data_IF_588568103873
#
_entry.id   IF_588568103873
#
_cell.length_a   1.000
_cell.length_b   1.000
_cell.length_c   1.000
_cell.angle_alpha   90.00
_cell.angle_beta   90.00
_cell.angle_gamma   90.00
#
_symmetry.space_group_name_H-M   'P 1'
#
loop_
_entity.id
_entity.type
_entity.pdbx_description
1 polymer ?
#
# COMPACT_ATOMS: atom_id res chain seq x y z
N UNK A 1 4.47 9.67 -21.98
CA UNK A 1 4.32 8.60 -21.99
C UNK A 1 3.36 8.02 -20.78
N UNK A 2 2.65 7.47 -20.99
CA UNK A 2 1.68 7.07 -20.02
C UNK A 2 1.69 6.00 -19.52
N UNK A 3 1.46 5.35 -17.93
CA UNK A 3 1.92 4.23 -17.58
C UNK A 3 0.55 2.98 -18.01
N UNK A 4 -0.33 3.39 -18.81
CA UNK A 4 -1.38 2.67 -19.09
C UNK A 4 -1.53 2.14 -20.37
N UNK A 5 -0.37 2.26 -21.50
CA UNK A 5 -0.29 2.50 -22.83
C UNK A 5 0.30 0.62 -22.83
N UNK A 6 1.30 0.04 -21.88
CA UNK A 6 1.11 -1.11 -22.04
C UNK A 6 0.70 -2.64 -22.10
N UNK A 7 -0.52 -1.88 -21.45
CA UNK A 7 -2.36 -2.52 -21.32
C UNK A 7 -2.95 -2.38 -22.90
N UNK A 8 -2.77 -1.75 -23.20
CA UNK A 8 -3.63 -0.86 -24.60
C UNK A 8 -2.90 -1.52 -25.48
N UNK A 9 -1.62 -1.92 -25.35
CA UNK A 9 -0.81 -2.99 -26.42
C UNK A 9 -1.14 -4.24 -26.45
N UNK A 10 -1.33 -4.69 -25.12
CA UNK A 10 -1.37 -5.91 -24.57
C UNK A 10 -3.03 -6.76 -25.19
N UNK A 11 -4.34 -5.43 -25.03
CA UNK A 11 -5.16 -5.87 -25.56
C UNK A 11 -5.68 -6.27 -26.91
N UNK A 12 -4.69 -5.73 -27.79
CA UNK A 12 -4.43 -6.07 -29.18
C UNK A 12 -3.85 -7.27 -29.44
N UNK A 13 -2.87 -7.86 -28.33
CA UNK A 13 -2.36 -9.07 -28.56
C UNK A 13 -2.78 -10.05 -28.33
N UNK A 14 -3.81 -9.86 -27.13
CA UNK A 14 -4.66 -10.91 -26.69
C UNK A 14 -5.90 -10.72 -26.23
N UNK A 15 -6.83 -10.23 -26.72
CA UNK A 15 -8.18 -9.13 -26.61
C UNK A 15 -9.04 -10.22 -26.16
N UNK A 16 -9.18 -11.67 -26.48
CA UNK A 16 -10.36 -12.50 -25.68
C UNK A 16 -9.94 -13.00 -24.51
N UNK A 17 -8.75 -13.07 -24.38
CA UNK A 17 -7.98 -13.30 -22.64
C UNK A 17 -8.98 -12.66 -21.31
N UNK A 18 -8.95 -13.43 -20.73
CA UNK A 18 -9.25 -13.03 -19.43
C UNK A 18 -8.15 -11.95 -18.70
N UNK A 19 -8.48 -10.64 -18.19
CA UNK A 19 -8.18 -9.58 -17.69
C UNK A 19 -8.14 -10.03 -16.23
N UNK A 20 -9.34 -9.94 -15.77
CA UNK A 20 -9.92 -9.77 -14.32
C UNK A 20 -10.83 -10.80 -13.68
N UNK A 21 -10.59 -11.35 -12.64
CA UNK A 21 -11.34 -12.27 -12.04
C UNK A 21 -12.44 -11.75 -10.51
N UNK A 22 -13.22 -11.38 -10.47
CA UNK A 22 -13.47 -11.04 -9.33
C UNK A 22 -15.15 -11.87 -9.19
N UNK A 23 -15.12 -13.15 -8.04
CA UNK A 23 -15.42 -13.99 -7.66
C UNK A 23 -16.23 -14.37 -9.21
N UNK A 24 -17.44 -14.55 -9.60
CA UNK A 24 -18.18 -14.91 -10.67
C UNK A 24 -18.18 -14.23 -11.70
N UNK A 25 -17.43 -12.89 -11.72
CA UNK A 25 -17.39 -12.37 -12.90
C UNK A 25 -15.96 -12.22 -13.73
N UNK A 26 -15.78 -12.26 -14.54
CA UNK A 26 -15.08 -11.89 -15.33
C UNK A 26 -14.86 -11.40 -16.47
N UNK A 27 -13.76 -10.11 -16.84
CA UNK A 27 -13.68 -9.69 -17.77
C UNK A 27 -12.40 -9.70 -18.69
N UNK A 28 -12.94 -9.63 -20.49
CA UNK A 28 -11.53 -10.14 -20.78
C UNK A 28 -11.01 -9.03 -21.10
N UNK A 29 -9.54 -8.87 -21.49
CA UNK A 29 -8.94 -7.82 -22.31
C UNK A 29 -9.82 -6.50 -22.85
N UNK A 30 -10.44 -7.08 -24.15
CA UNK A 30 -10.82 -6.33 -24.94
C UNK A 30 -12.23 -5.64 -24.49
N UNK A 31 -13.01 -6.39 -23.54
CA UNK A 31 -14.20 -5.98 -23.12
C UNK A 31 -13.78 -4.64 -21.79
N UNK A 32 -12.75 -5.08 -21.19
CA UNK A 32 -11.68 -4.19 -19.96
C UNK A 32 -11.64 -2.78 -20.57
N UNK A 33 -10.68 -2.78 -21.94
CA UNK A 33 -10.46 -2.01 -23.14
C UNK A 33 -11.64 -0.84 -23.23
N UNK A 34 -12.79 -1.95 -23.62
CA UNK A 34 -14.17 -1.02 -24.09
C UNK A 34 -14.61 -0.30 -22.92
N UNK A 35 -14.56 -0.57 -21.53
CA UNK A 35 -14.94 0.15 -20.22
C UNK A 35 -14.40 1.06 -20.25
N UNK A 36 -12.91 0.81 -19.61
CA UNK A 36 -12.32 2.14 -19.82
C UNK A 36 -12.59 3.05 -21.28
N UNK A 37 -12.35 2.89 -21.66
CA UNK A 37 -12.66 3.92 -22.89
C UNK A 37 -13.88 4.96 -23.20
N UNK A 38 -15.15 4.17 -22.35
CA UNK A 38 -16.07 4.35 -22.34
C UNK A 38 -16.22 5.74 -20.98
N UNK A 39 -15.58 5.18 -20.04
CA UNK A 39 -14.73 6.12 -18.60
C UNK A 39 -13.96 6.91 -18.81
N UNK A 40 -13.13 7.04 -19.82
CA UNK A 40 -12.02 8.05 -20.46
C UNK A 40 -12.94 9.16 -20.99
N UNK A 41 -14.03 8.58 -22.62
CA UNK A 41 -14.15 9.54 -22.58
C UNK A 41 -15.42 10.85 -21.92
N UNK A 42 -16.03 9.87 -21.21
CA UNK A 42 -17.06 10.88 -20.59
C UNK A 42 -16.20 11.53 -19.51
N UNK A 43 -14.70 11.31 -19.03
CA UNK A 43 -14.06 11.97 -17.85
C UNK A 43 -13.36 13.00 -19.42
N UNK A 44 -13.18 12.90 -20.47
CA UNK A 44 -12.77 14.26 -21.40
C UNK A 44 -13.88 15.17 -21.99
N UNK A 45 -15.14 14.43 -21.98
CA UNK A 45 -16.34 15.43 -22.25
C UNK A 45 -16.27 16.27 -21.10
N UNK A 46 -16.06 15.56 -20.05
CA UNK A 46 -15.87 16.94 -18.60
C UNK A 46 -14.71 17.67 -18.61
N UNK A 47 -13.92 17.68 -19.50
CA UNK A 47 -12.28 18.51 -19.79
C UNK A 47 -11.96 18.08 -18.61
N UNK A 48 -11.78 17.23 -18.24
CA UNK A 48 -10.54 16.44 -17.27
C UNK A 48 -9.37 16.45 -17.19
N UNK A 49 -8.20 17.59 -17.61
CA UNK A 49 -6.81 16.63 -17.79
C UNK A 49 -5.85 17.04 -16.82
N UNK A 50 -4.72 16.53 -16.08
CA UNK A 50 -3.67 16.91 -15.29
C UNK A 50 -4.28 17.16 -13.68
N UNK A 51 -5.75 16.85 -13.81
CA UNK A 51 -6.27 16.91 -11.99
C UNK A 51 -6.73 15.80 -11.37
N UNK A 52 -6.74 15.84 -10.23
CA UNK A 52 -7.10 14.84 -9.73
C UNK A 52 -8.49 14.38 -9.60
N UNK A 53 -8.56 13.00 -9.78
CA UNK A 53 -9.69 12.34 -10.13
C UNK A 53 -9.29 11.46 -8.89
N UNK A 54 -10.43 11.74 -7.50
CA UNK A 54 -10.77 10.32 -7.00
C UNK A 54 -11.51 9.67 -6.90
N UNK A 55 -11.28 8.37 -6.71
CA UNK A 55 -11.56 6.95 -6.70
C UNK A 55 -12.53 6.34 -5.52
N UNK A 56 -13.83 6.09 -5.01
CA UNK A 56 -14.46 6.02 -4.08
C UNK A 56 -15.12 4.31 -4.39
N UNK A 57 -14.38 3.36 -4.49
CA UNK A 57 -14.72 2.24 -4.90
C UNK A 57 -14.12 1.51 -4.46
N UNK A 58 -14.55 0.18 -3.65
CA UNK A 58 -13.85 -1.15 -3.52
C UNK A 58 -12.95 -1.65 -4.34
N UNK A 59 -12.07 -2.28 -3.95
CA UNK A 59 -11.44 -3.10 -4.99
C UNK A 59 -11.75 -3.81 -5.50
N UNK A 60 -11.94 -4.21 -7.02
CA UNK A 60 -12.61 -4.70 -7.82
C UNK A 60 -12.20 -4.21 -9.39
N UNK A 61 -12.79 -4.62 -9.75
CA UNK A 61 -13.05 -4.76 -11.71
C UNK A 61 -13.43 -3.01 -12.09
N UNK A 62 -14.55 -2.68 -11.40
CA UNK A 62 -15.06 -1.26 -11.16
C UNK A 62 -13.92 -0.55 -10.72
N UNK A 63 -13.12 -0.09 -9.71
CA UNK A 63 -12.28 0.58 -9.64
C UNK A 63 -10.75 0.72 -10.43
N UNK A 64 -10.57 -0.96 -10.64
CA UNK A 64 -9.46 -1.17 -11.54
C UNK A 64 -9.78 -0.23 -12.68
N UNK A 65 -11.14 -0.56 -13.38
CA UNK A 65 -11.39 0.43 -14.32
C UNK A 65 -11.51 1.95 -14.46
N UNK A 66 -11.90 2.17 -13.63
CA UNK A 66 -11.92 3.63 -13.25
C UNK A 66 -9.83 4.25 -13.08
N UNK A 67 -9.39 3.67 -12.15
CA UNK A 67 -7.99 4.04 -12.31
C UNK A 67 -7.57 4.16 -13.83
N UNK A 68 -7.37 2.92 -14.26
CA UNK A 68 -7.10 3.35 -16.12
C UNK A 68 -7.84 4.01 -16.82
N UNK A 69 -9.16 4.68 -17.00
CA UNK A 69 -9.45 5.29 -17.38
C UNK A 69 -9.35 7.02 -17.26
N UNK A 70 -9.17 7.10 -15.67
CA UNK A 70 -8.58 8.35 -15.26
C UNK A 70 -7.17 8.80 -15.74
N UNK A 71 -6.24 7.37 -15.98
CA UNK A 71 -4.95 7.99 -16.52
C UNK A 71 -5.18 7.92 -17.89
N UNK A 72 -6.17 7.10 -18.93
CA UNK A 72 -6.20 7.41 -20.10
C UNK A 72 -6.87 9.10 -20.35
N UNK A 73 -7.22 9.17 -19.54
CA UNK A 73 -7.38 11.20 -19.64
C UNK A 73 -6.50 11.79 -19.43
N UNK A 74 -5.57 11.29 -18.90
CA UNK A 74 -4.65 12.39 -18.72
C UNK A 74 -4.34 13.04 -17.63
N UNK A 75 -5.52 12.46 -16.54
CA UNK A 75 -5.40 12.78 -15.37
C UNK A 75 -4.80 11.84 -14.48
N UNK A 76 -4.46 12.63 -13.02
CA UNK A 76 -4.32 11.91 -11.77
C UNK A 76 -5.42 10.85 -10.65
N UNK A 77 -4.74 9.55 -10.97
CA UNK A 77 -6.31 9.14 -9.40
C UNK A 77 -5.71 9.28 -8.35
N UNK A 78 -6.79 9.21 -7.23
CA UNK A 78 -6.69 8.61 -5.88
C UNK A 78 -7.46 8.21 -5.13
N UNK A 79 -7.03 6.92 -5.04
CA UNK A 79 -8.07 6.08 -4.22
C UNK A 79 -8.11 5.88 -3.26
N UNK A 80 -9.88 6.27 -2.99
CA UNK A 80 -10.25 6.41 -1.40
C UNK A 80 -10.22 5.20 -0.98
N UNK A 81 -9.56 5.19 0.66
CA UNK A 81 -10.17 3.85 1.60
C UNK A 81 -11.71 4.38 2.04
N UNK A 82 -12.81 4.12 1.63
CA UNK A 82 -14.08 4.42 1.98
C UNK A 82 -14.76 3.82 3.68
N UNK A 83 -13.59 2.73 4.05
CA UNK A 83 -14.11 2.54 5.01
C UNK A 83 -13.46 2.90 6.59
N UNK A 84 -12.63 4.00 5.85
CA UNK A 84 -12.13 4.98 7.08
C UNK A 84 -13.19 5.77 7.22
N UNK A 85 -13.34 6.50 8.52
CA UNK A 85 -14.23 7.06 9.41
C UNK A 85 -14.29 8.49 8.55
N UNK A 86 -15.56 9.09 8.13
CA UNK A 86 -15.69 10.44 7.84
C UNK A 86 -14.71 11.69 7.76
N UNK A 87 -14.11 11.96 8.89
CA UNK A 87 -13.47 12.53 9.60
C UNK A 87 -12.30 12.83 8.64
N UNK A 88 -11.63 11.20 8.66
CA UNK A 88 -10.36 11.23 7.91
C UNK A 88 -10.52 11.49 6.18
N UNK A 89 -11.78 10.72 5.41
CA UNK A 89 -11.88 10.86 4.01
C UNK A 89 -12.01 12.50 3.90
N UNK A 90 -12.62 13.24 4.67
CA UNK A 90 -13.07 14.62 4.39
C UNK A 90 -11.83 15.27 4.15
N UNK A 91 -10.84 14.99 5.70
CA UNK A 91 -9.60 15.34 5.04
C UNK A 91 -9.12 15.12 3.89
N UNK A 92 -8.81 13.99 3.43
CA UNK A 92 -7.83 13.33 2.39
C UNK A 92 -8.39 14.15 1.03
N UNK A 93 -10.22 14.69 1.11
CA UNK A 93 -10.82 15.19 0.41
C UNK A 93 -10.59 17.04 -0.02
N UNK A 94 -10.56 17.14 1.13
CA UNK A 94 -9.83 18.80 1.16
C UNK A 94 -8.33 18.80 0.98
N UNK A 95 -7.57 18.27 1.20
CA UNK A 95 -6.16 18.45 1.37
C UNK A 95 -6.08 18.27 -0.56
N UNK A 96 -6.80 16.72 -0.96
CA UNK A 96 -6.52 16.37 -2.64
C UNK A 96 -7.07 17.63 -3.40
N UNK A 97 -8.23 18.03 -3.23
CA UNK A 97 -9.04 18.71 -3.61
C UNK A 97 -9.62 18.16 -5.08
N UNK A 98 -10.08 17.19 -5.33
CA UNK A 98 -9.89 16.51 -6.37
C UNK A 98 -11.08 16.97 -7.30
N UNK A 99 -11.04 17.05 -8.57
CA UNK A 99 -11.99 18.13 -9.20
C UNK A 99 -13.44 16.77 -9.71
N UNK A 100 -13.23 15.65 -9.72
CA UNK A 100 -14.31 14.75 -9.34
C UNK A 100 -14.10 13.56 -8.69
N UNK A 101 -15.05 13.09 -8.05
CA UNK A 101 -15.16 11.43 -7.54
C UNK A 101 -15.66 10.72 -7.86
N UNK A 102 -15.38 9.78 -9.07
CA UNK A 102 -15.91 8.46 -9.27
C UNK A 102 -16.04 7.24 -8.09
N UNK A 103 -17.75 7.19 -8.12
CA UNK A 103 -17.84 6.36 -7.36
C UNK A 103 -19.26 5.36 -7.61
N UNK A 104 -20.11 4.58 -7.27
CA UNK A 104 -21.51 3.96 -7.71
C UNK A 104 -22.98 4.83 -7.02
N UNK A 105 -23.84 4.78 -7.58
CA UNK A 105 -25.11 5.08 -7.20
C UNK A 105 -24.98 6.64 -6.61
N UNK A 106 -25.65 6.84 -5.59
CA UNK A 106 -25.79 8.39 -5.17
C UNK A 106 -24.51 9.33 -4.65
N UNK A 107 -24.59 10.35 -4.42
CA UNK A 107 -23.46 10.57 -3.76
C UNK A 107 -23.34 10.41 -1.85
N UNK A 108 -22.64 9.75 -1.31
CA UNK A 108 -22.49 9.94 -0.47
C UNK A 108 -22.66 11.22 0.75
N UNK A 109 -23.44 10.87 1.83
CA UNK A 109 -23.90 12.03 2.68
C UNK A 109 -22.58 12.38 3.18
N UNK A 110 -21.71 11.85 3.29
CA UNK A 110 -20.38 12.74 3.65
C UNK A 110 -19.60 13.31 2.82
N UNK A 111 -20.19 13.65 1.67
CA UNK A 111 -19.47 14.33 0.48
C UNK A 111 -19.85 15.62 0.58
N UNK A 112 -19.50 17.25 1.50
CA UNK A 112 -20.34 18.15 1.31
C UNK A 112 -20.72 19.14 -0.21
N UNK A 113 -20.22 18.60 -1.08
CA UNK A 113 -20.13 19.17 -2.85
C UNK A 113 -20.83 17.91 -3.23
N UNK A 114 -21.98 17.37 -3.23
CA UNK A 114 -22.60 16.53 -4.72
C UNK A 114 -21.89 16.59 -5.98
N UNK A 115 -21.80 17.59 -6.27
CA UNK A 115 -22.06 18.21 -8.02
C UNK A 115 -20.57 17.52 -8.53
N UNK A 116 -19.65 17.55 -7.88
CA UNK A 116 -18.41 16.52 -8.19
C UNK A 116 -18.13 15.03 -8.08
N UNK A 117 -19.45 14.60 -7.61
CA UNK A 117 -19.51 13.12 -7.86
C UNK A 117 -19.94 12.52 -9.15
N UNK A 118 -19.30 11.36 -9.11
CA UNK A 118 -19.70 10.72 -11.02
C UNK A 118 -19.94 9.49 -10.56
N UNK A 119 -21.46 9.23 -10.69
CA UNK A 119 -21.90 7.79 -10.78
C UNK A 119 -21.64 7.00 -12.03
N UNK A 120 -20.95 5.76 -11.95
CA UNK A 120 -20.61 4.90 -12.96
C UNK A 120 -21.84 4.85 -13.69
N UNK A 121 -23.24 4.25 -12.66
CA UNK A 121 -24.30 3.81 -13.20
C UNK A 121 -24.91 4.60 -14.39
N UNK A 122 -24.50 5.76 -14.44
CA UNK A 122 -25.45 6.69 -15.30
C UNK A 122 -24.40 7.10 -16.37
N UNK A 123 -22.83 6.40 -16.55
CA UNK A 123 -22.54 6.66 -17.72
C UNK A 123 -23.40 6.86 -19.38
N UNK A 124 -22.72 7.69 -20.06
CA UNK A 124 -23.51 7.68 -21.32
C UNK A 124 -23.41 6.47 -22.03
N UNK A 125 -24.52 6.08 -22.65
CA UNK A 125 -24.84 4.61 -23.44
C UNK A 125 -23.70 4.46 -24.85
N UNK A 126 -23.55 5.96 -25.01
CA UNK A 126 -22.90 6.33 -26.14
C UNK A 126 -21.55 4.95 -26.59
N UNK A 127 -21.41 4.17 -27.61
CA UNK A 127 -20.90 3.74 -28.43
C UNK A 127 -19.39 4.40 -28.49
N UNK A 128 -18.53 4.33 -27.79
CA UNK A 128 -16.85 5.05 -27.91
C UNK A 128 -16.12 3.93 -28.18
N UNK A 129 -15.65 4.09 -29.36
CA UNK A 129 -14.40 3.12 -29.67
C UNK A 129 -13.56 4.08 -30.08
N UNK A 130 -11.97 2.88 -29.72
CA UNK A 130 -10.62 3.70 -30.27
C UNK A 130 -9.95 4.76 -29.69
N UNK A 131 -10.71 4.98 -28.34
CA UNK A 131 -10.18 6.10 -27.30
C UNK A 131 -8.40 5.77 -27.13
N UNK A 132 -7.70 6.16 -27.93
CA UNK A 132 -6.42 5.98 -27.38
C UNK A 132 -5.60 6.90 -26.31
N UNK A 133 -5.34 6.35 -25.38
CA UNK A 133 -5.13 6.80 -23.88
C UNK A 133 -4.27 8.53 -24.40
N UNK A 134 -4.59 9.53 -23.36
CA UNK A 134 -3.59 10.91 -23.77
C UNK A 134 -2.16 10.44 -23.90
N UNK A 135 -1.30 11.19 -24.64
CA UNK A 135 -0.29 11.22 -24.42
C UNK A 135 0.59 12.17 -23.42
N UNK A 136 0.91 11.74 -22.33
CA UNK A 136 1.19 12.70 -21.49
C UNK A 136 3.23 13.20 -21.25
N UNK A 137 3.25 14.11 -20.10
CA UNK A 137 4.86 13.89 -20.50
C UNK A 137 5.14 12.56 -18.93
N UNK A 138 5.87 12.15 -19.08
CA UNK A 138 6.47 11.14 -18.31
C UNK A 138 6.56 11.15 -16.77
N UNK A 139 7.36 12.71 -16.52
CA UNK A 139 7.31 12.88 -15.42
C UNK A 139 6.16 14.08 -15.12
N UNK A 140 4.88 13.97 -15.62
CA UNK A 140 3.16 14.02 -15.27
C UNK A 140 2.85 13.33 -14.14
N UNK A 141 2.53 13.91 -12.90
CA UNK A 141 1.73 12.67 -11.95
C UNK A 141 0.78 11.80 -12.76
N UNK A 142 0.60 10.57 -12.33
CA UNK A 142 -0.12 9.26 -12.33
C UNK A 142 -1.29 9.24 -10.97
N UNK A 143 -0.53 9.06 -9.89
CA UNK A 143 -1.29 8.87 -8.64
C UNK A 143 -0.79 9.54 -7.81
N UNK A 144 -1.65 10.28 -6.09
CA UNK A 144 -1.77 10.26 -5.15
C UNK A 144 -1.83 9.18 -4.42
N UNK A 145 -1.32 8.28 -3.54
CA UNK A 145 -1.50 7.87 -2.37
C UNK A 145 -1.01 8.19 -1.08
N UNK A 146 -2.17 8.14 -0.02
CA UNK A 146 -1.99 9.08 1.43
C UNK A 146 -1.85 7.59 1.85
N UNK A 147 -0.21 8.12 2.72
CA UNK A 147 0.21 7.74 4.08
C UNK A 147 -0.14 8.35 5.43
N UNK A 148 -0.22 7.67 6.59
CA UNK A 148 -0.12 8.42 7.53
C UNK A 148 1.45 9.34 7.91
N UNK A 149 1.07 10.85 8.32
CA UNK A 149 1.85 11.68 8.39
C UNK A 149 2.95 11.85 9.45
N UNK A 150 4.17 12.05 10.30
CA UNK A 150 4.64 12.20 10.62
C UNK A 150 4.17 13.43 11.50
N UNK A 151 3.59 14.65 11.48
CA UNK A 151 3.09 15.72 11.53
C UNK A 151 1.95 15.90 12.10
N UNK A 152 1.07 14.16 12.27
CA UNK A 152 -0.10 13.88 12.93
C UNK A 152 -1.36 13.98 11.89
N UNK A 153 -0.97 14.14 10.67
CA UNK A 153 -2.40 14.39 9.23
C UNK A 153 -1.94 13.75 8.43
N UNK A 154 -2.57 12.84 7.95
CA UNK A 154 -2.10 12.17 6.23
C UNK A 154 -1.27 12.76 5.33
N UNK A 155 -0.66 12.22 4.46
CA UNK A 155 0.29 13.23 3.40
C UNK A 155 0.56 12.50 2.50
N UNK A 156 -0.17 12.81 1.27
CA UNK A 156 -0.58 12.52 -0.16
C UNK A 156 1.14 12.24 -0.90
N UNK A 157 1.14 11.02 -0.95
CA UNK A 157 2.99 10.63 -1.79
C UNK A 157 2.45 10.62 -3.33
N UNK A 158 2.87 11.51 -3.82
CA UNK A 158 2.52 11.85 -5.46
C UNK A 158 3.72 11.67 -6.50
N UNK A 159 3.20 10.41 -7.01
CA UNK A 159 3.99 9.89 -8.14
C UNK A 159 4.14 9.91 -9.27
N UNK A 160 5.05 9.89 -10.75
CA UNK A 160 4.89 10.44 -11.41
C UNK A 160 4.06 9.10 -12.53
N UNK A 161 4.12 9.02 -14.10
CA UNK A 161 3.83 7.98 -14.62
C UNK A 161 5.14 7.76 -14.75
N UNK A 162 6.76 7.96 -14.83
CA UNK A 162 7.97 7.34 -15.13
C UNK A 162 7.74 6.37 -13.83
N UNK A 163 7.72 7.15 -12.41
CA UNK A 163 8.14 6.49 -11.29
C UNK A 163 7.18 4.96 -11.50
N UNK A 164 6.03 4.70 -11.91
CA UNK A 164 4.94 3.70 -12.10
C UNK A 164 6.02 2.79 -12.97
N UNK A 165 6.60 3.56 -14.53
CA UNK A 165 6.35 2.67 -15.56
C UNK A 165 8.12 1.80 -14.92
N UNK A 166 9.00 2.41 -14.45
CA UNK A 166 10.10 2.19 -13.68
C UNK A 166 9.77 0.61 -12.95
N UNK A 167 9.05 0.85 -11.98
CA UNK A 167 8.56 -0.26 -11.19
C UNK A 167 8.41 -1.60 -12.06
N UNK A 168 7.55 -1.32 -12.90
CA UNK A 168 6.40 -2.24 -13.93
C UNK A 168 7.34 -2.48 -14.79
N UNK A 169 8.19 -2.00 -15.45
CA UNK A 169 9.46 -2.44 -16.25
C UNK A 169 10.31 -3.65 -15.52
N UNK A 170 11.09 -3.03 -14.26
CA UNK A 170 12.05 -3.59 -13.67
C UNK A 170 11.30 -4.78 -12.82
N UNK A 171 9.79 -4.77 -12.46
CA UNK A 171 8.98 -6.40 -12.15
C UNK A 171 8.61 -7.29 -13.15
N UNK A 172 7.90 -6.84 -14.13
CA UNK A 172 8.20 -7.90 -15.01
C UNK A 172 9.44 -8.29 -15.65
N UNK A 173 9.87 -8.02 -15.84
CA UNK A 173 11.50 -8.40 -16.21
C UNK A 173 12.14 -9.36 -15.36
N UNK A 174 12.56 -8.72 -14.15
CA UNK A 174 13.19 -9.30 -12.40
C UNK A 174 12.53 -10.81 -12.33
N UNK A 175 10.57 -10.88 -12.59
CA UNK A 175 9.85 -11.99 -11.99
C UNK A 175 9.11 -12.74 -13.19
N UNK A 176 9.83 -12.25 -14.61
CA UNK A 176 9.50 -13.05 -15.60
C UNK A 176 7.68 -13.53 -15.88
N UNK A 177 7.57 -11.90 -15.62
CA UNK A 177 6.00 -12.02 -16.19
C UNK A 177 5.49 -12.22 -17.64
N UNK A 178 4.81 -13.26 -17.66
CA UNK A 178 4.11 -13.15 -18.69
C UNK A 178 2.10 -14.05 -18.88
N UNK A 179 1.78 -13.96 -20.24
CA UNK A 179 0.48 -14.32 -20.53
C UNK A 179 -0.34 -15.15 -19.51
N UNK A 180 0.85 -16.15 -18.98
CA UNK A 180 0.74 -17.70 -18.62
C UNK A 180 0.50 -17.38 -16.90
N UNK A 181 0.81 -16.21 -16.38
CA UNK A 181 0.41 -15.85 -14.86
C UNK A 181 -0.92 -15.68 -14.53
N UNK A 182 -1.02 -16.06 -13.57
CA UNK A 182 -2.30 -16.30 -12.38
C UNK A 182 -2.30 -15.39 -11.10
N UNK A 183 -2.50 -13.88 -10.95
CA UNK A 183 -2.03 -13.48 -9.99
C UNK A 183 -3.33 -13.03 -8.77
N UNK A 184 -2.63 -13.46 -7.74
CA UNK A 184 -3.73 -13.01 -6.53
C UNK A 184 -3.45 -11.57 -6.34
N UNK A 185 -4.67 -10.52 -6.18
CA UNK A 185 -4.57 -9.56 -5.90
C UNK A 185 -5.45 -9.28 -4.35
N UNK A 186 -4.67 -9.05 -3.70
CA UNK A 186 -5.37 -8.50 -2.03
C UNK A 186 -5.20 -7.11 -1.96
N UNK A 187 -4.10 -6.60 -2.00
CA UNK A 187 -3.61 -5.56 -1.72
C UNK A 187 -4.56 -3.97 -2.46
N UNK A 188 -5.20 -3.57 -0.96
CA UNK A 188 -5.73 -2.04 -1.80
C UNK A 188 -5.42 -1.32 -2.24
N UNK A 189 -6.24 -0.74 -3.00
CA UNK A 189 -5.57 0.00 -4.30
C UNK A 189 -4.91 1.68 -3.94
N UNK A 190 -4.96 1.86 -2.41
CA UNK A 190 -4.51 3.03 -1.56
C UNK A 190 -3.16 2.70 -1.41
N UNK A 191 -3.02 1.35 -1.12
CA UNK A 191 -1.36 1.10 -1.02
C UNK A 191 -0.46 1.00 -2.46
N UNK A 192 0.68 1.57 -2.70
CA UNK A 192 1.52 1.36 -3.93
C UNK A 192 1.30 -0.70 -3.84
N UNK A 193 1.82 -1.64 -3.09
CA UNK A 193 1.52 -2.80 -3.50
C UNK A 193 0.64 -3.46 -4.44
N UNK A 194 -0.81 -2.63 -4.71
CA UNK A 194 -1.42 -2.40 -5.41
C UNK A 194 -0.49 -2.63 -7.58
N UNK A 195 0.39 -1.41 -7.46
CA UNK A 195 0.79 -0.91 -8.64
C UNK A 195 1.28 -2.54 -9.57
N UNK A 196 1.57 -3.46 -8.91
CA UNK A 196 2.21 -4.73 -9.03
C UNK A 196 0.74 -5.38 -9.95
N UNK A 197 -0.43 -5.81 -8.81
CA UNK A 197 -1.39 -6.26 -8.89
C UNK A 197 -2.46 -5.28 -10.65
N UNK A 198 -2.02 -4.17 -10.63
CA UNK A 198 -2.75 -3.31 -11.43
C UNK A 198 -2.03 -2.99 -12.83
N UNK A 199 -0.63 -2.57 -12.82
CA UNK A 199 -0.18 -2.52 -13.95
C UNK A 199 1.25 -3.27 -14.09
N UNK A 200 1.74 -3.56 -13.65
CA UNK A 200 2.81 -5.21 -14.28
C UNK A 200 2.22 -6.20 -14.44
N UNK A 201 1.45 -6.42 -13.96
CA UNK A 201 0.63 -7.53 -14.41
C UNK A 201 -0.15 -7.65 -15.73
N UNK A 202 -0.83 -6.41 -15.91
CA UNK A 202 -1.90 -6.80 -17.22
C UNK A 202 -1.20 -6.24 -18.46
N UNK A 203 0.05 -5.24 -18.11
CA UNK A 203 0.98 -5.72 -19.22
C UNK A 203 1.84 -6.14 -19.70
N UNK A 204 1.69 -7.57 -18.77
CA UNK A 204 2.12 -8.49 -19.51
C UNK A 204 1.50 -9.83 -20.07
N UNK A 205 0.27 -8.96 -20.15
CA UNK A 205 -1.16 -10.46 -20.39
C UNK A 205 -1.03 -11.46 -19.56
N UNK A 206 -1.20 -11.05 -17.92
CA UNK A 206 -1.58 -12.05 -17.26
C UNK A 206 -3.29 -11.69 -16.66
N UNK A 207 -3.69 -12.99 -15.78
CA UNK A 207 -4.89 -12.77 -15.63
C UNK A 207 -4.76 -12.31 -13.77
N UNK A 208 -5.49 -11.22 -13.30
CA UNK A 208 -5.90 -10.70 -12.28
C UNK A 208 -6.38 -11.39 -11.04
N UNK A 209 -6.59 -12.00 -10.48
CA UNK A 209 -7.72 -12.73 -9.37
C UNK A 209 -7.72 -11.89 -8.25
N UNK A 210 -9.02 -11.20 -7.89
CA UNK A 210 -9.48 -10.58 -6.73
C UNK A 210 -9.88 -11.30 -5.82
N UNK A 211 -8.42 -11.56 -4.84
CA UNK A 211 -8.91 -12.81 -3.65
C UNK A 211 -9.78 -11.76 -2.61
N UNK A 212 -11.09 -12.46 -2.16
CA UNK A 212 -11.69 -11.62 -1.32
C UNK A 212 -11.44 -11.16 -0.33
N UNK A 213 -11.03 -10.20 0.52
CA UNK A 213 -10.32 -9.76 1.58
C UNK A 213 -10.96 -10.31 2.84
N UNK A 214 -12.00 -10.93 3.25
CA UNK A 214 -13.22 -11.88 3.95
C UNK A 214 -11.68 -13.12 4.28
N UNK A 215 -11.04 -13.61 3.80
CA UNK A 215 -10.48 -15.21 3.29
C UNK A 215 -8.90 -14.53 3.73
N UNK A 216 -8.97 -13.02 4.03
CA UNK A 216 -7.28 -13.05 4.69
C UNK A 216 -7.70 -12.84 6.32
N UNK A 217 -8.84 -13.33 6.94
CA UNK A 217 -8.80 -14.03 8.01
C UNK A 217 -9.20 -15.41 8.35
N UNK A 218 -9.14 -16.30 7.37
CA UNK A 218 -9.32 -17.59 7.22
C UNK A 218 -8.19 -18.18 6.46
N UNK A 219 -7.28 -18.72 7.25
CA UNK A 219 -6.04 -18.69 6.61
C UNK A 219 -5.62 -19.99 5.34
N UNK A 220 -7.11 -21.24 6.39
CA UNK A 220 -7.03 -22.53 5.23
C UNK A 220 -7.85 -22.14 4.15
N UNK A 221 -8.87 -21.20 4.61
CA UNK A 221 -9.59 -21.34 2.77
C UNK A 221 -8.84 -20.17 1.78
N UNK A 222 -7.89 -19.14 2.37
CA UNK A 222 -7.05 -18.50 1.47
C UNK A 222 -6.65 -19.49 0.89
N UNK A 223 -5.81 -20.50 1.83
CA UNK A 223 -4.95 -21.33 0.80
C UNK A 223 -5.96 -22.81 -0.18
N UNK A 224 -7.18 -22.58 0.23
CA UNK A 224 -7.96 -23.21 -0.62
C UNK A 224 -8.23 -22.57 -1.83
N UNK A 225 -8.22 -21.01 -2.18
CA UNK A 225 -8.38 -20.86 -2.81
C UNK A 225 -7.79 -20.29 -4.02
N UNK A 226 -6.05 -19.95 -3.49
CA UNK A 226 -5.14 -20.24 -4.22
C UNK A 226 -4.48 -21.52 -4.96
N UNK A 227 -5.36 -22.55 -4.23
CA UNK A 227 -4.97 -23.75 -5.06
C UNK A 227 -6.46 -23.95 -6.04
N UNK A 228 -7.63 -23.83 -5.59
CA UNK A 228 -8.72 -23.68 -7.09
C UNK A 228 -8.49 -23.19 -7.64
N UNK A 229 -8.08 -21.42 -7.57
CA UNK A 229 -7.70 -20.42 -8.81
C UNK A 229 -6.00 -21.15 -9.48
N UNK A 230 -5.23 -21.67 -8.99
CA UNK A 230 -4.03 -21.98 -9.89
C UNK A 230 -2.99 -20.76 -9.51
N UNK A 231 -3.21 -19.94 -8.71
CA UNK A 231 -2.52 -18.92 -8.42
C UNK A 231 -1.00 -19.11 -8.78
N UNK A 232 -0.54 -18.48 -9.76
CA UNK A 232 1.22 -18.64 -9.94
C UNK A 232 2.18 -17.64 -9.34
N UNK A 233 1.74 -16.30 -8.57
CA UNK A 233 2.48 -15.34 -8.31
C UNK A 233 1.83 -14.79 -7.24
N UNK A 234 1.67 -14.42 -6.06
CA UNK A 234 1.58 -13.42 -4.93
C UNK A 234 2.45 -12.14 -4.60
N UNK A 235 2.01 -11.04 -4.92
CA UNK A 235 2.11 -9.96 -3.84
C UNK A 235 1.86 -9.59 -2.58
N UNK A 236 2.07 -9.82 -1.40
CA UNK A 236 1.32 -9.43 -0.16
C UNK A 236 2.83 -9.43 0.90
N UNK A 237 2.12 -9.46 2.61
CA UNK A 237 2.92 -8.51 3.11
C UNK A 237 3.06 -10.03 4.35
N UNK A 238 4.61 -9.95 5.01
CA UNK A 238 4.79 -11.12 5.98
C UNK A 238 3.83 -11.59 6.66
N UNK A 239 3.26 -10.62 7.32
CA UNK A 239 2.21 -11.40 8.65
C UNK A 239 1.19 -12.42 8.17
N UNK A 240 0.60 -12.10 6.66
CA UNK A 240 -0.38 -13.28 5.85
C UNK A 240 0.64 -13.86 5.94
N UNK A 241 1.49 -14.19 5.26
CA UNK A 241 2.64 -15.17 4.90
C UNK A 241 2.63 -15.95 6.02
N UNK A 242 3.21 -15.48 7.16
CA UNK A 242 3.14 -16.26 8.49
C UNK A 242 1.76 -16.67 8.73
N UNK A 243 0.58 -16.26 8.82
CA UNK A 243 -0.73 -16.46 8.78
C UNK A 243 -1.00 -17.87 8.30
N UNK A 244 -0.80 -18.21 6.80
CA UNK A 244 -0.66 -19.18 6.04
C UNK A 244 -0.01 -20.54 6.58
N UNK A 245 1.62 -19.95 6.50
CA UNK A 245 2.62 -20.85 7.28
C UNK A 245 2.03 -21.23 8.46
N UNK A 246 1.89 -20.78 9.23
CA UNK A 246 1.37 -21.56 10.95
C UNK A 246 0.04 -21.64 11.00
N UNK A 247 -1.02 -21.95 9.37
CA UNK A 247 -2.49 -22.28 9.58
C UNK A 247 -3.59 -22.27 8.67
N UNK A 248 -2.23 -21.98 7.94
CA UNK A 248 -2.69 -22.24 5.97
C UNK A 248 -3.20 -24.14 5.54
N UNK A 249 -2.82 -25.17 6.41
CA UNK A 249 -2.70 -26.32 5.99
C UNK A 249 -1.96 -26.67 4.77
N UNK A 250 -0.88 -25.92 4.64
CA UNK A 250 -0.06 -26.10 2.91
C UNK A 250 0.34 -27.09 2.59
N UNK A 251 0.54 -28.11 4.35
CA UNK A 251 0.88 -29.66 3.91
C UNK A 251 0.19 -30.28 3.16
N UNK A 252 -1.44 -30.10 3.37
CA UNK A 252 -2.19 -30.74 2.71
C UNK A 252 -2.76 -30.13 1.48
N UNK A 253 -2.79 -29.37 1.18
CA UNK A 253 -3.23 -28.20 -0.03
C UNK A 253 -2.61 -27.95 -1.29
N UNK A 254 -2.88 -28.40 -2.53
CA UNK A 254 -1.60 -28.38 -3.79
C UNK A 254 -1.65 -27.19 -4.07
N UNK A 255 -0.50 -26.79 -4.01
CA UNK A 255 0.20 -25.01 -4.29
C UNK A 255 1.35 -25.63 -5.44
N UNK A 256 1.44 -26.77 -6.16
CA UNK A 256 2.30 -26.74 -7.19
C UNK A 256 2.29 -26.08 -8.34
N UNK A 257 1.41 -25.07 -8.61
CA UNK A 257 1.17 -24.02 -9.97
C UNK A 257 1.53 -22.47 -9.11
N UNK A 258 1.93 -22.35 -7.69
CA UNK A 258 2.36 -21.59 -6.93
C UNK A 258 3.70 -20.81 -7.05
N UNK A 259 4.04 -20.73 -8.34
CA UNK A 259 5.72 -20.16 -8.61
C UNK A 259 6.65 -19.30 -7.73
N UNK A 260 5.59 -17.88 -7.10
CA UNK A 260 6.32 -16.82 -6.81
C UNK A 260 5.43 -16.45 -5.39
N UNK A 261 5.91 -16.01 -4.38
CA UNK A 261 5.77 -14.84 -3.53
C UNK A 261 6.83 -13.97 -3.12
N UNK A 262 6.54 -12.43 -3.85
CA UNK A 262 6.94 -11.62 -3.61
C UNK A 262 6.16 -10.99 -2.22
N UNK A 263 7.08 -10.72 -1.07
CA UNK A 263 6.56 -9.91 0.03
C UNK A 263 7.46 -8.58 0.32
N UNK A 264 6.66 -7.49 1.30
CA UNK A 264 7.15 -6.28 1.56
C UNK A 264 6.36 -5.55 2.32
N UNK A 265 6.80 -4.41 3.19
CA UNK A 265 6.08 -3.70 4.21
C UNK A 265 6.40 -4.03 5.57
N UNK A 266 7.31 -5.20 5.75
CA UNK A 266 7.33 -5.80 7.22
C UNK A 266 8.51 -6.51 7.50
N UNK A 267 8.64 -6.45 8.75
CA UNK A 267 10.17 -7.58 8.74
C UNK A 267 9.66 -8.98 8.68
N UNK A 268 9.83 -9.76 8.00
CA UNK A 268 9.38 -11.12 8.18
C UNK A 268 10.22 -11.72 9.13
N UNK A 269 8.97 -12.30 10.17
CA UNK A 269 9.53 -13.33 11.14
C UNK A 269 10.74 -14.16 10.89
N UNK A 270 11.89 -14.17 10.71
CA UNK A 270 12.75 -15.56 10.06
C UNK A 270 12.05 -16.72 10.66
N UNK A 271 11.68 -17.27 11.71
CA UNK A 271 10.93 -18.85 12.30
C UNK A 271 9.89 -19.20 11.26
N UNK A 272 9.18 -18.22 10.64
CA UNK A 272 7.69 -17.93 9.72
C UNK A 272 8.29 -18.06 8.31
N UNK A 273 9.14 -17.67 7.75
CA UNK A 273 9.90 -17.69 7.14
C UNK A 273 10.25 -18.84 6.27
N UNK A 274 11.04 -19.69 7.19
CA UNK A 274 11.89 -21.14 7.18
C UNK A 274 10.92 -21.84 7.35
N UNK A 275 9.63 -21.91 7.58
CA UNK A 275 8.34 -22.68 7.91
C UNK A 275 8.04 -22.75 6.24
N UNK A 276 7.77 -21.58 6.25
CA UNK A 276 7.02 -21.22 4.43
C UNK A 276 8.13 -21.95 3.58
N UNK A 277 9.28 -21.62 3.61
CA UNK A 277 10.39 -22.16 2.68
C UNK A 277 10.38 -23.51 2.84
N UNK A 278 10.40 -24.22 3.81
CA UNK A 278 10.35 -25.85 4.10
C UNK A 278 8.83 -26.25 3.61
N UNK A 279 7.43 -25.76 3.60
CA UNK A 279 6.55 -25.84 2.69
C UNK A 279 5.24 -25.61 1.45
N UNK A 280 6.65 -25.05 0.59
CA UNK A 280 6.92 -24.99 0.04
C UNK A 280 8.00 -24.31 -1.02
N UNK A 281 8.82 -25.77 -0.86
CA UNK A 281 10.35 -25.72 -1.36
C UNK A 281 10.29 -25.17 -2.98
N UNK A 282 9.22 -25.85 -3.93
CA UNK A 282 9.43 -25.16 -5.37
C UNK A 282 8.89 -23.93 -5.59
N UNK A 283 8.40 -22.95 -4.64
CA UNK A 283 8.24 -21.78 -4.72
C UNK A 283 9.03 -20.96 -4.15
N UNK A 284 10.05 -19.97 -5.29
CA UNK A 284 10.55 -18.97 -5.41
C UNK A 284 9.93 -17.80 -4.62
N UNK A 285 10.75 -17.37 -3.23
CA UNK A 285 10.31 -16.13 -2.29
C UNK A 285 10.95 -15.15 -2.18
N UNK A 286 10.71 -13.35 -2.74
CA UNK A 286 11.30 -12.45 -2.75
C UNK A 286 10.94 -11.55 -2.05
N UNK A 287 12.06 -10.92 -0.80
CA UNK A 287 11.78 -9.83 0.02
C UNK A 287 11.96 -8.64 -0.55
N UNK A 288 11.02 -7.56 -0.90
CA UNK A 288 11.07 -6.67 -1.62
C UNK A 288 11.00 -5.24 -0.50
N UNK A 289 11.66 -4.73 -0.77
CA UNK A 289 11.89 -2.90 0.15
C UNK A 289 11.82 -1.55 -0.17
N UNK A 290 11.16 -1.10 0.15
CA UNK A 290 10.82 0.66 -0.24
C UNK A 290 9.96 0.90 0.53
N UNK A 291 9.92 2.08 0.94
CA UNK A 291 8.96 3.07 1.56
C UNK A 291 7.98 3.54 0.34
N UNK A 292 6.63 4.29 0.25
CA UNK A 292 5.60 4.37 -0.84
C UNK A 292 6.27 5.31 -1.78
N UNK A 293 7.24 6.29 -1.11
CA UNK A 293 8.18 7.47 -1.68
C UNK A 293 9.10 7.29 -2.72
N UNK A 294 9.13 5.34 -2.81
CA UNK A 294 10.56 4.99 -3.17
C UNK A 294 9.46 3.77 -4.20
N UNK A 295 8.72 3.57 -3.75
CA UNK A 295 8.28 2.75 -4.61
C UNK A 295 8.28 1.15 -4.85
N UNK A 296 9.49 0.79 -4.06
CA UNK A 296 10.44 -0.21 -4.40
C UNK A 296 11.93 0.02 -4.65
N UNK A 297 12.73 -0.31 -3.87
CA UNK A 297 13.66 0.25 -3.81
C UNK A 297 15.52 -0.81 -3.92
N UNK A 298 14.38 -1.55 -3.14
CA UNK A 298 15.78 -3.31 -2.51
C UNK A 298 14.74 -4.24 -2.96
N UNK A 299 15.20 -5.17 -3.56
CA UNK A 299 14.81 -6.55 -3.23
C UNK A 299 16.12 -7.91 -3.30
N UNK A 300 15.54 -9.18 -2.64
CA UNK A 300 16.24 -10.48 -1.85
C UNK A 300 15.49 -11.09 -2.48
N UNK A 301 16.20 -12.42 -3.30
CA UNK A 301 15.45 -13.68 -3.65
C UNK A 301 15.91 -14.46 -2.33
N UNK A 302 15.09 -15.40 -1.92
CA UNK A 302 15.22 -15.61 -0.45
C UNK A 302 16.06 -17.07 -0.74
N UNK A 303 17.28 -17.32 0.03
CA UNK A 303 17.42 -18.51 -0.68
C UNK A 303 17.94 -19.76 0.65
N UNK A 304 17.10 -20.39 0.42
CA UNK A 304 16.27 -21.73 1.55
C UNK A 304 17.44 -22.10 2.28
N UNK A 305 18.88 -22.33 1.81
CA UNK A 305 20.05 -22.97 2.47
C UNK A 305 20.54 -21.73 3.30
N UNK A 306 20.02 -20.89 2.95
CA UNK A 306 21.07 -19.48 4.09
C UNK A 306 19.49 -19.12 4.82
N UNK A 307 18.76 -19.48 5.35
CA UNK A 307 17.76 -19.28 6.34
C UNK A 307 18.14 -19.79 7.80
N UNK A 308 18.71 -19.07 8.20
CA UNK A 308 19.01 -19.72 9.71
C UNK A 308 18.38 -18.81 10.71
N UNK A 309 17.51 -19.59 12.09
CA UNK A 309 16.72 -18.88 13.21
C UNK A 309 17.59 -17.56 13.69
N UNK A 310 18.38 -17.58 13.81
CA UNK A 310 18.90 -16.13 14.38
C UNK A 310 19.39 -14.89 13.60
N UNK A 311 19.17 -14.87 11.93
CA UNK A 311 19.48 -13.90 11.21
C UNK A 311 19.12 -13.26 11.05
N UNK A 312 19.38 -11.80 10.89
CA UNK A 312 18.38 -10.73 9.90
C UNK A 312 18.16 -11.53 8.89
N UNK A 313 16.86 -11.02 8.42
CA UNK A 313 16.29 -11.01 6.87
C UNK A 313 17.20 -9.84 5.85
N UNK A 314 17.51 -10.24 4.88
CA UNK A 314 18.27 -9.09 4.43
C UNK A 314 17.18 -8.51 3.16
N UNK A 315 17.05 -6.65 3.20
CA UNK A 315 16.20 -6.20 2.42
C UNK A 315 17.03 -6.29 0.96
N UNK A 316 18.27 -6.42 0.82
CA UNK A 316 19.24 -7.79 -0.31
C UNK A 316 19.43 -6.23 -1.67
N UNK A 317 19.93 -6.73 -2.88
CA UNK A 317 20.47 -5.34 -3.63
C UNK A 317 19.47 -4.08 -3.74
N UNK A 318 20.04 -3.12 -4.58
CA UNK A 318 19.18 -2.45 -5.14
C UNK A 318 18.50 -2.91 -6.33
N UNK A 319 17.10 -2.37 -6.48
CA UNK A 319 16.25 -2.95 -7.30
C UNK A 319 15.85 -1.46 -8.10
N UNK A 320 14.90 -1.74 -9.23
CA UNK A 320 14.02 -0.81 -10.07
C UNK A 320 15.51 0.34 -10.47
N UNK A 321 16.42 0.04 -10.97
CA UNK A 321 17.78 0.92 -11.13
C UNK A 321 17.60 2.18 -9.89
N UNK A 322 17.95 1.46 -8.80
CA UNK A 322 18.06 2.71 -7.85
C UNK A 322 19.32 2.74 -7.56
N UNK A 323 19.77 3.72 -7.30
CA UNK A 323 21.51 4.33 -6.37
C UNK A 323 21.26 4.70 -5.20
N UNK A 324 21.82 3.43 -4.14
CA UNK A 324 21.85 3.31 -2.71
C UNK A 324 22.49 4.02 -2.37
N UNK A 325 23.01 4.88 -1.30
CA UNK A 325 24.02 5.33 0.01
C UNK A 325 23.05 5.06 1.46
N UNK A 326 24.14 5.06 2.01
CA UNK A 326 23.83 5.05 3.28
C UNK A 326 24.51 6.13 4.36
N UNK A 327 24.21 6.82 4.36
CA UNK A 327 24.73 8.15 5.45
C UNK A 327 25.16 7.77 6.29
N UNK A 328 26.40 8.16 6.61
CA UNK A 328 27.69 7.66 7.31
C UNK A 328 27.70 8.29 9.29
N UNK A 329 27.02 9.10 8.93
CA UNK A 329 26.50 9.63 10.45
C UNK A 329 25.26 8.97 11.08
N UNK A 330 24.59 8.45 10.66
CA UNK A 330 23.21 7.65 10.95
C UNK A 330 22.92 6.47 10.73
N UNK A 331 23.42 6.31 9.86
CA UNK A 331 23.11 5.07 8.95
C UNK A 331 21.77 4.99 7.73
N UNK A 332 21.66 6.30 7.60
CA UNK A 332 19.77 6.19 7.03
C UNK A 332 19.94 5.90 5.93
N UNK A 333 19.50 5.04 4.89
CA UNK A 333 18.91 4.58 3.92
C UNK A 333 18.90 5.87 2.86
N UNK A 334 19.49 6.32 2.10
CA UNK A 334 19.19 7.26 0.86
C UNK A 334 18.81 7.12 -0.52
N UNK A 335 18.41 6.81 -1.17
CA UNK A 335 17.38 6.15 -2.42
C UNK A 335 17.53 7.22 -3.41
N UNK A 336 17.84 7.19 -4.32
CA UNK A 336 17.97 8.05 -5.35
C UNK A 336 17.32 7.04 -6.72
N UNK A 337 16.12 7.25 -7.27
CA UNK A 337 15.33 5.99 -8.23
C UNK A 337 14.73 7.30 -9.30
N UNK A 338 14.14 6.29 -10.66
CA UNK A 338 13.52 7.14 -11.39
C UNK A 338 11.77 6.33 -10.62
N UNK A 339 12.04 5.46 -9.72
CA UNK A 339 11.02 5.53 -8.49
C UNK A 339 10.46 6.51 -7.84
N UNK A 340 11.31 7.40 -7.47
CA UNK A 340 11.02 8.55 -6.23
C UNK A 340 9.88 9.21 -6.45
N UNK A 341 9.00 9.52 -5.75
CA UNK A 341 8.07 10.10 -5.96
C UNK A 341 8.21 11.78 -6.29
N UNK A 342 7.55 12.40 -6.52
CA UNK A 342 8.08 13.82 -7.45
C UNK A 342 7.58 14.82 -5.85
N UNK A 343 7.49 14.13 -4.62
CA UNK A 343 6.86 15.30 -4.02
C UNK A 343 6.01 14.85 -3.18
N UNK A 344 5.59 15.67 -1.93
CA UNK A 344 4.15 15.60 -1.35
C UNK A 344 2.59 16.08 -1.89
N UNK A 345 2.10 15.66 -1.93
CA UNK A 345 0.92 16.56 -2.01
C UNK A 345 -0.10 17.22 -1.22
N UNK A 346 -0.15 18.44 -0.90
CA UNK A 346 -0.59 19.24 0.24
C UNK A 346 -1.69 20.06 -0.54
N UNK A 347 -3.00 20.48 -0.09
CA UNK A 347 -3.66 21.58 -0.22
C UNK A 347 -3.95 21.48 -1.65
N UNK A 348 -4.19 20.72 -2.31
CA UNK A 348 -4.59 20.56 -3.96
C UNK A 348 -2.83 21.05 -4.86
N UNK A 349 -2.01 21.09 -4.39
CA UNK A 349 -0.73 21.53 -4.80
C UNK A 349 0.63 20.53 -4.66
N UNK A 350 1.35 19.92 -5.74
CA UNK A 350 2.62 19.46 -5.38
C UNK A 350 3.43 20.07 -4.51
N UNK A 351 4.16 19.81 -3.55
CA UNK A 351 5.33 19.90 -2.63
C UNK A 351 6.33 18.90 -3.06
N UNK A 352 7.76 20.09 -4.29
CA UNK A 352 8.68 19.20 -5.09
C UNK A 352 9.62 18.72 -4.08
N UNK A 353 10.63 18.02 -4.08
CA UNK A 353 11.42 17.26 -3.44
C UNK A 353 12.66 18.38 -3.79
N UNK A 354 13.56 18.59 -3.02
CA UNK A 354 14.56 19.21 -2.46
C UNK A 354 15.92 18.92 -3.04
N UNK A 355 15.91 17.37 -3.04
CA UNK A 355 17.57 16.74 -3.58
C UNK A 355 16.52 15.53 -4.59
N UNK A 356 17.16 14.87 -4.77
CA UNK A 356 17.59 14.06 -5.91
C UNK A 356 17.62 12.39 -5.02
N UNK A 357 18.14 12.57 -3.66
CA UNK A 357 18.47 11.23 -2.36
C UNK A 357 17.37 11.67 -1.67
N UNK A 358 16.18 10.33 -1.53
CA UNK A 358 15.38 10.30 -0.73
C UNK A 358 15.59 9.53 0.70
N UNK A 359 15.27 10.35 2.22
CA UNK A 359 16.41 9.86 3.22
C UNK A 359 14.73 8.91 3.32
N UNK A 360 15.15 7.51 3.88
CA UNK A 360 13.97 6.86 4.26
C UNK A 360 13.11 7.05 5.34
N UNK A 361 14.48 7.18 6.54
CA UNK A 361 13.85 7.19 8.12
C UNK A 361 14.41 5.75 8.55
N UNK A 362 14.79 4.50 7.38
CA UNK A 362 15.53 3.58 8.27
C UNK A 362 16.86 3.10 7.83
N UNK A 363 17.36 2.47 8.95
CA UNK A 363 18.81 2.49 9.08
C UNK A 363 18.96 0.95 8.46
N UNK A 364 20.15 0.91 8.02
CA UNK A 364 20.59 -0.16 7.71
C UNK A 364 22.24 -0.48 7.51
N UNK A 365 22.49 -1.10 7.21
CA UNK A 365 23.99 -1.39 6.90
C UNK A 365 24.06 -2.77 5.64
N UNK A 366 25.47 -3.09 5.20
CA UNK A 366 25.99 -3.76 4.69
C UNK A 366 26.65 -5.09 5.08
N UNK A 367 26.09 -6.52 4.77
CA UNK A 367 26.65 -7.94 5.20
C UNK A 367 27.62 -7.76 4.25
N UNK A 368 28.28 -9.41 4.58
CA UNK A 368 29.52 -9.43 4.54
C UNK A 368 29.34 -10.10 2.76
N UNK A 369 27.88 -10.18 2.40
CA UNK A 369 27.39 -10.36 0.60
C UNK A 369 27.36 -9.04 -0.26
N UNK A 370 27.46 -7.89 0.70
CA UNK A 370 27.12 -6.35 -0.40
C UNK A 370 25.82 -6.29 -0.09
N UNK A 371 24.81 -7.58 0.49
CA UNK A 371 23.83 -7.14 0.40
C UNK A 371 23.29 -6.35 1.73
N UNK A 372 22.03 -4.87 1.72
CA UNK A 372 22.24 -4.59 2.89
C UNK A 372 20.58 -5.26 3.44
N UNK A 373 21.02 -4.84 5.07
CA UNK A 373 20.03 -5.30 5.91
C UNK A 373 19.38 -4.22 6.74
N UNK A 374 18.53 -4.00 7.39
CA UNK A 374 17.34 -3.55 7.64
C UNK A 374 17.48 -3.66 9.33
N UNK A 375 17.87 -2.63 10.03
CA UNK A 375 17.89 -2.26 11.37
C UNK A 375 17.03 -1.65 12.27
N UNK A 376 15.65 -1.49 11.46
CA UNK A 376 15.19 -0.62 12.13
C UNK A 376 14.82 0.72 11.27
N UNK A 377 14.21 1.80 12.23
CA UNK A 377 13.77 3.42 11.57
C UNK A 377 14.30 4.08 12.58
N UNK A 378 15.01 5.13 12.27
CA UNK A 378 15.44 5.87 13.25
C UNK A 378 14.87 7.11 13.55
N UNK A 379 12.83 7.00 13.61
CA UNK A 379 12.44 7.92 14.17
C UNK A 379 11.03 6.63 14.79
N UNK A 380 9.82 6.85 15.51
CA UNK A 380 9.32 5.95 15.51
C UNK A 380 7.60 5.32 14.87
N UNK A 381 7.78 5.45 13.53
CA UNK A 381 7.29 4.89 12.73
C UNK A 381 7.18 3.90 12.59
N UNK A 382 5.98 3.17 13.09
CA UNK A 382 5.37 1.84 13.28
C UNK A 382 5.39 1.54 11.91
N UNK A 383 4.95 -0.22 11.79
CA UNK A 383 4.24 -0.90 10.55
C UNK A 383 3.41 -1.61 11.33
N UNK A 384 2.23 -1.87 11.07
CA UNK A 384 0.92 -2.43 11.20
C UNK A 384 0.33 -3.21 10.62
N UNK A 385 0.16 -4.79 10.27
CA UNK A 385 -0.39 -5.68 9.53
C UNK A 385 0.31 -4.85 8.11
N UNK A 386 1.28 -4.37 7.22
CA UNK A 386 1.15 -3.99 6.43
C UNK A 386 1.62 -2.17 6.48
N UNK A 387 0.44 -1.67 7.21
CA UNK A 387 0.28 -0.07 7.34
C UNK A 387 1.21 0.40 8.01
N UNK A 388 1.92 2.00 7.24
CA UNK A 388 2.60 2.58 7.96
C UNK A 388 1.43 3.40 8.98
N UNK A 389 2.03 3.35 10.24
CA UNK A 389 1.57 4.15 11.61
C UNK A 389 2.41 4.93 11.84
N UNK A 390 2.16 6.20 12.25
CA UNK A 390 3.01 7.07 12.75
C UNK A 390 2.26 7.71 14.11
N UNK A 391 2.85 7.03 15.19
CA UNK A 391 2.70 7.37 16.37
C UNK A 391 1.90 9.22 16.77
N UNK A 392 2.97 9.67 15.92
CA UNK A 392 2.43 11.46 16.11
C UNK A 392 1.17 11.98 15.27
N UNK A 393 0.16 10.59 14.77
CA UNK A 393 -1.00 11.48 14.19
C UNK A 393 -1.96 10.64 15.09
N UNK A 394 -1.83 9.35 16.11
CA UNK A 394 -2.70 8.71 16.94
C UNK A 394 -2.24 10.04 18.39
N UNK A 395 -1.19 10.31 18.80
CA UNK A 395 -1.20 10.87 19.74
C UNK A 395 -1.64 12.87 19.33
N UNK A 396 -1.21 13.21 18.38
CA UNK A 396 -2.54 14.52 17.96
C UNK A 396 -3.86 13.71 18.14
N UNK A 397 -4.64 12.98 17.51
CA UNK A 397 -5.61 12.85 17.85
C UNK A 397 -6.02 12.23 19.24
N UNK A 398 -5.26 12.01 20.47
CA UNK A 398 -5.65 12.16 21.48
C UNK A 398 -5.75 13.46 22.29
N UNK A 399 -4.77 13.49 21.88
CA UNK A 399 -4.28 15.27 22.46
C UNK A 399 -4.94 16.22 22.39
N UNK A 400 -6.36 16.16 21.09
CA UNK A 400 -7.27 17.08 20.94
C UNK A 400 -8.27 16.97 21.92
N UNK A 401 -8.50 15.66 22.94
CA UNK A 401 -9.47 15.52 23.93
C UNK A 401 -9.11 16.20 25.12
N UNK A 402 -10.14 16.82 25.51
CA UNK A 402 -10.05 17.99 26.86
C UNK A 402 -9.81 17.26 28.32
N UNK A 403 -10.06 15.76 27.87
CA UNK A 403 -9.88 14.38 29.37
C UNK A 403 -8.61 14.88 29.49
N UNK A 404 -7.28 14.74 28.40
CA UNK A 404 -5.88 14.44 28.06
C UNK A 404 -5.22 15.58 28.45
N UNK A 405 -4.08 15.25 29.44
CA UNK A 405 -3.35 16.32 30.21
C UNK A 405 -2.02 16.35 29.19
N UNK A 406 -1.78 14.48 28.86
CA UNK A 406 -0.66 14.38 27.73
C UNK A 406 -0.81 13.01 27.63
N UNK A 407 -0.22 12.52 26.27
CA UNK A 407 -0.10 11.38 25.82
C UNK A 407 1.37 11.02 24.87
N UNK A 408 2.09 9.39 25.11
CA UNK A 408 2.71 9.08 24.39
C UNK A 408 2.51 7.23 23.44
N UNK A 409 2.02 7.72 22.35
CA UNK A 409 2.06 6.09 21.66
C UNK A 409 3.51 5.24 21.45
N UNK A 410 3.50 4.07 21.62
CA UNK A 410 4.55 3.10 20.90
C UNK A 410 4.28 1.97 20.83
N UNK A 411 4.91 1.49 19.22
CA UNK A 411 4.61 0.49 19.27
C UNK A 411 5.09 -1.12 20.19
N UNK A 412 4.30 -2.31 20.32
CA UNK A 412 4.71 -3.14 20.84
C UNK A 412 4.87 -4.44 19.66
N UNK A 413 5.77 -5.55 19.96
CA UNK A 413 5.94 -6.93 18.97
C UNK A 413 4.67 -7.51 18.86
N UNK A 414 4.16 -7.92 17.76
CA UNK A 414 2.67 -8.33 17.60
C UNK A 414 2.76 -9.62 16.90
N UNK A 415 2.41 -10.76 17.04
CA UNK A 415 2.77 -11.92 16.18
C UNK A 415 1.93 -11.79 15.15
N UNK A 416 0.73 -11.57 14.51
CA UNK A 416 0.02 -11.33 12.94
C UNK A 416 0.09 -10.46 12.94
N UNK A 417 0.42 -9.22 13.74
CA UNK A 417 0.41 -7.51 12.54
C UNK A 417 2.18 -7.02 12.53
N UNK A 418 3.30 -7.27 13.06
CA UNK A 418 4.29 -7.06 13.34
C UNK A 418 4.41 -6.71 14.62
N UNK A 419 3.72 -5.15 14.49
CA UNK A 419 3.71 -4.38 15.99
C UNK A 419 2.52 -3.80 15.80
N UNK A 420 1.62 -3.49 16.63
CA UNK A 420 0.61 -2.49 17.44
C UNK A 420 0.92 -1.19 17.74
N UNK A 421 -0.21 0.20 18.00
CA UNK A 421 0.47 0.91 18.95
C UNK A 421 -0.40 1.08 19.97
N UNK A 422 0.32 1.06 21.16
CA UNK A 422 -0.14 1.36 22.46
C UNK A 422 -0.30 2.33 23.07
N UNK A 423 -0.91 3.52 24.32
CA UNK A 423 -1.27 4.97 24.08
C UNK A 423 -1.02 4.75 26.21
N UNK A 424 -0.28 5.51 26.27
CA UNK A 424 0.44 6.07 27.58
C UNK A 424 -0.71 7.29 27.59
N UNK A 425 -1.34 7.45 28.91
CA UNK A 425 -2.36 8.76 29.06
C UNK A 425 -2.24 9.13 30.43
N UNK A 426 -2.05 10.33 30.34
CA UNK A 426 -2.16 11.17 31.38
C UNK A 426 -3.65 11.95 31.54
N UNK A 427 -4.52 11.62 32.39
CA UNK A 427 -5.79 12.08 32.51
C UNK A 427 -6.15 13.17 33.71
N UNK A 428 -6.86 14.41 32.65
CA UNK A 428 -7.57 15.57 33.47
C UNK A 428 -8.90 14.92 34.10
N UNK A 429 -8.53 15.12 35.55
CA UNK A 429 -9.46 14.92 37.18
C UNK A 429 -9.76 13.54 36.77
N UNK A 430 -11.54 13.21 36.88
CA UNK A 430 -11.88 12.29 37.36
C UNK A 430 -12.23 11.34 36.02
N UNK A 431 -11.52 11.97 34.34
CA UNK A 431 -11.77 11.41 33.18
C UNK A 431 -11.66 9.74 33.07
N UNK A 432 -11.61 8.87 32.46
CA UNK A 432 -11.52 7.22 31.74
C UNK A 432 -11.18 7.35 30.90
N UNK A 433 -10.63 6.09 30.72
CA UNK A 433 -10.19 5.58 29.15
C UNK A 433 -11.64 5.61 28.26
N UNK A 434 -12.74 5.38 28.48
CA UNK A 434 -14.15 5.48 27.42
C UNK A 434 -14.00 6.53 26.98
N UNK A 435 -13.59 7.55 28.05
CA UNK A 435 -13.81 8.60 27.17
C UNK A 435 -12.57 9.26 25.78
N UNK A 436 -11.49 8.61 25.90
CA UNK A 436 -10.94 8.35 25.21
C UNK A 436 -11.07 7.48 23.83
N UNK A 437 -11.39 6.07 24.10
CA UNK A 437 -11.40 5.29 23.16
C UNK A 437 -12.43 5.61 22.16
N UNK A 438 -13.71 5.79 23.03
CA UNK A 438 -14.81 6.29 21.64
C UNK A 438 -14.57 7.43 20.70
N UNK A 439 -13.87 8.50 21.10
CA UNK A 439 -13.19 9.50 20.09
C UNK A 439 -12.54 9.02 19.50
N UNK A 440 -11.93 8.15 19.58
CA UNK A 440 -10.68 7.49 18.60
C UNK A 440 -10.84 6.71 17.52
N UNK A 441 -11.78 6.05 18.17
CA UNK A 441 -12.47 5.23 16.41
C UNK A 441 -13.44 5.97 16.02
N UNK A 442 -13.34 6.84 16.10
CA UNK A 442 -14.10 8.04 15.35
C UNK A 442 -13.25 9.22 14.28
N UNK A 443 -11.97 9.12 14.80
CA UNK A 443 -11.06 9.85 14.04
C UNK A 443 -9.89 9.34 13.58
N UNK A 444 -9.37 7.53 13.85
CA UNK A 444 -8.53 7.12 13.66
C UNK A 444 -8.90 5.78 12.87
N UNK A 445 -8.74 5.38 11.35
CA UNK A 445 -8.57 4.24 10.93
C UNK A 445 -8.26 2.82 12.29
N UNK A 446 -9.08 1.88 11.80
CA UNK A 446 -8.95 0.68 12.61
C UNK A 446 -7.50 0.18 13.21
N UNK A 447 -6.58 -0.16 11.87
CA UNK A 447 -4.67 0.30 12.13
C UNK A 447 -4.16 0.50 13.16
N UNK A 448 -4.83 1.51 13.16
CA UNK A 448 -4.25 2.84 14.18
C UNK A 448 -4.47 3.10 15.26
N UNK A 449 -5.08 2.49 15.50
CA UNK A 449 -6.60 2.53 16.89
C UNK A 449 -5.14 1.69 18.00
N UNK A 450 -4.72 2.50 19.23
CA UNK A 450 -4.59 1.83 20.55
C UNK A 450 -4.61 0.74 20.92
N UNK A 451 -3.94 -0.94 20.84
CA UNK A 451 -4.95 -1.98 21.27
C UNK A 451 -4.90 -1.97 23.12
N UNK A 452 -3.99 -1.38 23.63
CA UNK A 452 -3.57 -1.46 24.99
C UNK A 452 -3.23 0.22 25.31
N UNK A 453 -4.24 0.65 26.65
CA UNK A 453 -4.04 1.85 26.88
C UNK A 453 -3.08 1.59 28.58
N UNK A 454 -2.17 2.44 28.90
CA UNK A 454 -2.04 2.43 30.58
C UNK A 454 -2.19 4.37 31.10
N UNK A 455 -2.60 4.34 32.04
CA UNK A 455 -3.23 5.58 32.63
C UNK A 455 -1.92 5.46 33.78
N UNK A 456 -1.15 7.17 33.43
CA UNK A 456 -0.24 7.34 34.27
C UNK A 456 -0.79 8.80 35.06
N UNK A 457 -0.06 8.95 36.04
CA UNK A 457 -0.18 10.09 37.24
C UNK A 457 0.76 11.35 36.23
N UNK A 458 2.47 10.65 35.55
CA UNK A 458 2.78 11.28 34.29
C UNK A 458 3.44 11.00 33.70
N UNK A 459 3.77 11.19 32.11
CA UNK A 459 4.95 10.47 31.72
C UNK A 459 6.29 10.42 32.00
N UNK A 460 6.77 9.52 31.93
CA UNK A 460 8.40 9.41 31.83
C UNK A 460 9.47 10.55 31.19
N UNK A 461 10.26 11.05 31.69
CA UNK A 461 10.93 11.94 30.53
C UNK A 461 12.71 11.62 30.58
N UNK A 462 13.36 12.01 29.95
CA UNK A 462 14.79 11.71 29.72
C UNK A 462 15.23 13.21 30.53
N UNK A 463 16.91 13.10 30.81
CA UNK A 463 17.20 14.58 31.69
C UNK A 463 16.85 15.83 30.94
N UNK A 464 16.97 15.22 29.76
CA UNK A 464 16.75 16.72 28.83
C UNK A 464 15.04 17.54 28.58
N UNK A 465 14.31 16.66 29.66
CA UNK A 465 12.99 16.59 30.11
C UNK A 465 11.78 16.46 28.29
N UNK A 466 12.55 15.71 27.36
CA UNK A 466 11.95 15.16 26.67
C UNK A 466 11.04 13.89 27.19
N UNK A 467 10.12 13.50 26.75
CA UNK A 467 9.34 12.16 26.68
C UNK A 467 10.35 11.03 26.37
N UNK A 468 10.60 10.13 27.47
CA UNK A 468 11.32 8.98 27.56
C UNK A 468 10.76 7.94 26.87
N UNK A 469 10.22 7.38 25.66
CA UNK A 469 9.55 7.01 25.06
C UNK A 469 9.91 4.85 25.10
N UNK A 470 11.31 5.22 25.53
CA UNK A 470 11.57 3.20 26.37
C UNK A 470 11.19 2.73 27.01
N UNK A 471 11.21 3.93 28.31
CA UNK A 471 10.84 3.65 29.14
C UNK A 471 9.50 3.64 29.09
N UNK A 472 8.83 4.40 28.63
CA UNK A 472 7.06 3.78 27.80
C UNK A 472 6.83 2.39 27.66
N UNK A 473 7.77 2.08 26.31
CA UNK A 473 7.45 0.84 26.14
C UNK A 473 8.18 -0.12 27.57
N UNK A 474 8.81 -0.01 27.87
CA UNK A 474 9.33 -0.91 28.93
C UNK A 474 7.65 -1.23 29.77
N UNK A 475 7.02 -0.53 30.08
CA UNK A 475 5.35 -0.41 31.05
C UNK A 475 4.55 -1.42 29.98
N UNK A 476 4.57 -1.68 28.50
CA UNK A 476 4.02 -2.89 27.92
C UNK A 476 3.99 -4.02 27.77
N UNK A 477 5.78 -3.81 28.11
CA UNK A 477 6.38 -5.47 27.77
C UNK A 477 6.61 -5.94 29.10
N UNK A 478 6.34 -5.59 30.35
CA UNK A 478 6.17 -5.87 32.02
C UNK A 478 4.16 -6.52 31.60
#
# INVERSE_FOLDING_TARGET
>A
MNIVIPFFQQCNQTPDKTAFVEEEHTISYIDLKTRIEKIAAFLRIKQVQNQCIAIALDRGIEAASSIYAVLSAGAIYLPLDIKNPVKRINFIIADAQPAFIIGIGDAPDWLDNPAIWLDLSQLPLTEIKGIFPVLVDKNNLAAILYTSGSTGNPKGVALSHQALMNFSSWAQTTFKLNQLERIASLAPFHFDLSIFDLFSSLASGATVYFLPARLSLSPSRLTAWLSEYKITTWYTVPSLLSFIALKGALQTTDLSHLKRLLFAGEVFPCPHLIKLADLLPDTELFNLYGPTETNVCCYWQVEHHRLTVEQNIPIGYAACDAALLIDTETGELLVNSLNNFSGYWQQGKLQPLSTNYYPTGDKVALNTQGEYEYYGRLDRMLKCSGYRVEPAEIEQCINQLATIVSCAVVGIKDLTSGQRPVAAVVLTGDATLSDIIKPLRQQLAPYMQPCKFIVLDTLPRLANGKTNYQAIQRLFES
#
